data_IF_295622899625
#
_entry.id   IF_295622899625
#
_cell.length_a   1.000
_cell.length_b   1.000
_cell.length_c   1.000
_cell.angle_alpha   90.00
_cell.angle_beta   90.00
_cell.angle_gamma   90.00
#
_symmetry.space_group_name_H-M   'P 1'
#
loop_
_entity.id
_entity.type
_entity.pdbx_description
1 polymer ?
#
# COMPACT_ATOMS: atom_id res chain seq x y z
N UNK A 1 43.06 29.96 -11.00
CA UNK A 1 43.76 30.97 -11.44
C UNK A 1 44.13 29.93 -12.74
N UNK A 2 43.21 31.33 -13.41
CA UNK A 2 41.85 31.77 -13.67
C UNK A 2 41.32 31.77 -15.04
N UNK A 3 39.98 31.72 -15.29
CA UNK A 3 39.10 32.40 -16.33
C UNK A 3 37.78 32.90 -15.41
N UNK A 4 37.77 33.67 -14.69
CA UNK A 4 36.81 34.25 -14.43
C UNK A 4 35.95 34.70 -15.87
N UNK A 5 34.91 34.41 -15.86
CA UNK A 5 33.55 34.88 -17.04
C UNK A 5 33.22 36.17 -16.37
N UNK A 6 33.14 36.73 -16.00
CA UNK A 6 32.38 37.97 -15.92
C UNK A 6 31.65 38.35 -17.12
N UNK A 7 30.33 38.21 -17.14
CA UNK A 7 29.20 38.66 -17.88
C UNK A 7 27.77 39.43 -17.08
N UNK A 8 28.25 40.96 -17.13
CA UNK A 8 27.07 41.64 -16.60
C UNK A 8 26.49 41.97 -17.37
N UNK A 9 24.61 41.87 -17.22
CA UNK A 9 24.02 42.55 -18.25
C UNK A 9 22.78 41.33 -18.40
N UNK A 10 21.59 42.12 -18.12
CA UNK A 10 19.71 41.43 -17.86
C UNK A 10 19.58 41.11 -19.32
N UNK A 11 19.19 39.86 -18.95
CA UNK A 11 18.20 39.46 -19.67
C UNK A 11 17.10 38.15 -19.25
N UNK A 12 16.45 38.47 -18.67
CA UNK A 12 15.41 37.35 -17.40
C UNK A 12 14.68 36.75 -18.00
N UNK A 13 14.83 37.07 -19.62
CA UNK A 13 14.01 35.85 -20.71
C UNK A 13 14.31 34.79 -20.93
N UNK A 14 15.72 34.87 -20.90
CA UNK A 14 16.58 34.02 -21.34
C UNK A 14 16.77 32.87 -20.58
N UNK A 15 16.75 32.67 -19.06
CA UNK A 15 16.53 31.59 -18.26
C UNK A 15 15.19 30.95 -18.45
N UNK A 16 14.08 31.18 -18.89
CA UNK A 16 12.54 30.31 -19.01
C UNK A 16 13.48 29.53 -20.38
N UNK A 17 13.98 30.32 -21.08
CA UNK A 17 13.95 29.22 -23.11
C UNK A 17 15.08 28.35 -22.50
N UNK A 18 16.12 28.48 -21.27
CA UNK A 18 16.92 27.64 -21.09
C UNK A 18 16.61 26.58 -20.36
N UNK A 19 15.63 26.73 -19.61
CA UNK A 19 14.64 25.69 -18.56
C UNK A 19 14.34 24.96 -19.46
N UNK A 20 13.24 25.39 -20.36
CA UNK A 20 12.66 24.55 -21.09
C UNK A 20 13.02 24.10 -22.08
N UNK A 21 14.50 24.18 -22.35
CA UNK A 21 15.65 23.66 -23.70
C UNK A 21 16.27 22.58 -22.86
N UNK A 22 16.23 22.83 -21.51
CA UNK A 22 16.87 21.39 -20.38
C UNK A 22 16.14 20.60 -20.35
N UNK A 23 14.68 21.11 -20.02
CA UNK A 23 13.53 20.09 -19.95
C UNK A 23 13.41 19.43 -21.26
N UNK A 24 13.20 19.90 -22.49
CA UNK A 24 13.51 19.58 -23.92
C UNK A 24 14.18 18.02 -23.52
N UNK A 25 15.19 18.49 -23.56
CA UNK A 25 16.36 17.87 -23.87
C UNK A 25 17.22 16.67 -22.78
N UNK A 26 16.42 17.31 -21.33
CA UNK A 26 16.33 15.77 -20.65
C UNK A 26 15.42 14.70 -20.40
N UNK A 27 13.85 14.84 -21.21
CA UNK A 27 12.66 14.57 -21.37
C UNK A 27 13.09 14.01 -22.53
N UNK A 28 12.91 14.50 -23.54
CA UNK A 28 12.37 14.28 -25.14
C UNK A 28 13.88 13.34 -25.77
N UNK A 29 14.96 12.93 -25.31
CA UNK A 29 15.86 12.15 -25.95
C UNK A 29 15.33 10.23 -26.26
N UNK A 30 15.91 9.79 -27.13
CA UNK A 30 15.52 8.77 -27.60
C UNK A 30 16.17 7.86 -26.39
N UNK A 31 17.43 8.41 -25.70
CA UNK A 31 17.74 7.88 -24.50
C UNK A 31 16.89 7.21 -22.99
N UNK A 32 16.45 8.73 -23.12
CA UNK A 32 15.11 8.98 -22.21
C UNK A 32 13.80 8.04 -22.49
N UNK A 33 13.35 7.99 -23.64
CA UNK A 33 12.25 7.27 -24.17
C UNK A 33 12.55 5.82 -23.83
N UNK A 34 13.90 5.68 -24.45
CA UNK A 34 13.90 3.77 -23.73
C UNK A 34 14.27 3.46 -22.06
N UNK A 35 14.43 4.49 -21.78
CA UNK A 35 14.54 4.21 -20.24
C UNK A 35 13.07 4.42 -19.47
N UNK A 36 12.22 5.43 -20.42
CA UNK A 36 11.02 6.15 -19.47
C UNK A 36 9.51 4.38 -19.92
N UNK A 37 10.50 4.02 -20.95
CA UNK A 37 9.49 2.84 -21.30
C UNK A 37 9.97 1.55 -21.52
N UNK A 38 10.57 0.89 -20.65
CA UNK A 38 11.37 -0.54 -20.38
C UNK A 38 10.71 -1.47 -20.74
N UNK A 39 9.37 -1.52 -21.23
CA UNK A 39 8.96 -2.93 -22.07
C UNK A 39 9.74 -2.54 -23.48
N UNK A 40 10.25 -1.81 -23.92
CA UNK A 40 10.56 -1.76 -25.26
C UNK A 40 11.74 -2.55 -25.41
N UNK A 41 12.74 -2.39 -24.19
CA UNK A 41 13.59 -3.06 -24.04
C UNK A 41 13.34 -4.52 -23.51
N UNK A 42 12.62 -5.35 -22.95
CA UNK A 42 12.62 -6.20 -22.66
C UNK A 42 11.51 -7.24 -23.31
N UNK A 43 10.72 -6.44 -24.20
CA UNK A 43 9.66 -7.53 -25.39
C UNK A 43 10.40 -8.27 -26.18
N UNK A 44 11.30 -7.32 -27.07
CA UNK A 44 12.22 -8.08 -28.15
C UNK A 44 13.17 -9.11 -27.47
N UNK A 45 13.93 -9.12 -26.34
CA UNK A 45 14.28 -10.21 -25.65
C UNK A 45 13.65 -11.62 -25.15
N UNK A 46 12.29 -11.56 -25.09
CA UNK A 46 11.36 -12.32 -24.37
C UNK A 46 11.12 -14.01 -25.30
N UNK A 47 12.10 -14.81 -24.37
CA UNK A 47 11.57 -16.47 -24.57
C UNK A 47 10.50 -17.13 -24.41
N UNK A 48 9.90 -17.76 -25.53
CA UNK A 48 8.44 -18.83 -25.12
C UNK A 48 8.69 -19.43 -24.23
N UNK A 49 9.73 -19.69 -23.28
CA UNK A 49 10.38 -20.83 -22.11
C UNK A 49 9.41 -19.72 -20.80
N UNK A 50 9.98 -18.41 -20.92
CA UNK A 50 9.58 -17.86 -19.94
C UNK A 50 8.10 -17.44 -19.65
N UNK A 51 7.55 -17.24 -21.09
CA UNK A 51 6.28 -17.43 -21.02
C UNK A 51 4.94 -18.75 -20.20
N UNK A 52 5.41 -19.62 -20.11
CA UNK A 52 4.78 -20.95 -19.41
C UNK A 52 4.83 -20.26 -18.02
N UNK A 53 5.92 -20.00 -17.25
CA UNK A 53 6.60 -19.58 -15.97
C UNK A 53 5.60 -18.21 -15.61
N UNK A 54 5.42 -17.14 -16.48
CA UNK A 54 4.78 -16.03 -16.41
C UNK A 54 3.32 -16.38 -16.60
N UNK A 55 2.46 -16.95 -16.84
CA UNK A 55 1.57 -17.96 -17.29
C UNK A 55 1.13 -18.15 -15.91
N UNK A 56 1.54 -19.23 -15.33
CA UNK A 56 1.69 -19.45 -13.96
C UNK A 56 1.22 -18.29 -12.87
N UNK A 57 2.25 -18.05 -12.82
CA UNK A 57 3.00 -16.62 -11.64
C UNK A 57 1.43 -15.50 -11.56
N UNK A 58 1.39 -15.14 -12.87
CA UNK A 58 0.31 -14.31 -13.40
C UNK A 58 -1.11 -14.75 -12.96
N UNK A 59 -1.73 -16.29 -13.04
CA UNK A 59 -2.48 -17.18 -12.68
C UNK A 59 -2.77 -16.85 -11.24
N UNK A 60 -1.65 -17.10 -9.84
CA UNK A 60 -1.11 -17.59 -8.99
C UNK A 60 -1.68 -16.22 -8.49
N UNK A 61 -0.96 -14.88 -8.99
CA UNK A 61 -0.97 -13.53 -8.71
C UNK A 61 -2.76 -12.83 -8.60
N UNK A 62 -2.86 -13.61 -9.80
CA UNK A 62 -4.60 -13.31 -10.13
C UNK A 62 -5.51 -13.82 -9.00
N UNK A 63 -5.86 -15.11 -8.60
CA UNK A 63 -6.20 -15.67 -7.45
C UNK A 63 -6.03 -14.89 -6.16
N UNK A 64 -4.77 -14.49 -5.63
CA UNK A 64 -4.36 -13.47 -4.58
C UNK A 64 -5.26 -12.23 -4.80
N UNK A 65 -4.59 -11.85 -5.70
CA UNK A 65 -4.86 -9.97 -6.07
C UNK A 65 -6.56 -10.00 -5.71
N UNK A 66 -7.36 -10.85 -6.70
CA UNK A 66 -9.28 -10.69 -6.26
C UNK A 66 -9.66 -10.70 -4.95
N UNK A 67 -9.37 -11.63 -4.04
CA UNK A 67 -9.78 -11.42 -2.49
C UNK A 67 -9.44 -10.38 -2.02
N UNK A 68 -7.50 -10.34 -2.24
CA UNK A 68 -7.15 -9.16 -1.02
C UNK A 68 -8.06 -7.74 -1.62
N UNK A 69 -8.23 -7.47 -2.82
CA UNK A 69 -9.17 -5.87 -3.47
C UNK A 69 -10.37 -6.24 -3.36
N UNK A 70 -10.62 -7.17 -3.30
CA UNK A 70 -12.54 -7.04 -2.40
C UNK A 70 -12.19 -6.86 -1.16
N UNK A 71 -11.84 -7.52 -0.21
CA UNK A 71 -11.30 -7.07 1.21
C UNK A 71 -10.74 -5.55 1.61
N UNK A 72 -10.02 -4.83 0.62
CA UNK A 72 -9.56 -3.70 0.72
C UNK A 72 -10.68 -2.75 0.02
N UNK A 73 -11.48 -3.01 -0.43
CA UNK A 73 -12.77 -2.14 -1.18
C UNK A 73 -13.65 -1.85 0.04
N UNK A 74 -13.85 -3.42 0.69
CA UNK A 74 -14.74 -2.98 2.49
C UNK A 74 -14.13 -2.25 3.48
N UNK A 75 -12.58 -2.48 3.41
CA UNK A 75 -11.79 -1.64 4.51
C UNK A 75 -12.16 -0.01 4.20
N UNK A 76 -12.12 0.26 2.90
CA UNK A 76 -12.58 2.18 2.40
C UNK A 76 -13.63 2.17 2.48
N UNK A 77 -14.81 1.71 2.83
CA UNK A 77 -16.40 1.81 2.76
C UNK A 77 -16.44 2.05 1.57
N UNK A 78 -16.10 1.49 0.24
CA UNK A 78 -16.19 1.41 -1.09
C UNK A 78 -17.20 0.37 -1.69
N UNK A 79 -17.82 0.62 -2.82
CA UNK A 79 -18.39 -0.68 -3.44
C UNK A 79 -17.41 -1.62 -4.55
N UNK A 80 -17.37 -2.99 -4.08
CA UNK A 80 -16.45 -3.90 -4.00
C UNK A 80 -15.93 -3.45 -5.60
N UNK A 81 -16.84 -3.35 -6.54
CA UNK A 81 -16.33 -2.64 -8.09
C UNK A 81 -14.71 -2.19 -8.03
N UNK A 82 -14.87 -0.97 -7.02
CA UNK A 82 -13.71 -0.22 -6.91
C UNK A 82 -12.47 -1.05 -6.82
N UNK A 83 -12.46 -1.93 -5.75
CA UNK A 83 -11.15 -2.70 -5.43
C UNK A 83 -10.98 -3.29 -7.24
N UNK A 84 -11.47 -4.15 -7.86
CA UNK A 84 -11.61 -4.42 -8.85
C UNK A 84 -10.82 -3.71 -10.04
N UNK A 85 -11.25 -2.55 -9.84
CA UNK A 85 -10.99 -1.38 -11.42
C UNK A 85 -9.60 -1.22 -10.99
N UNK A 86 -9.03 -0.49 -9.30
CA UNK A 86 -7.88 -0.34 -8.97
C UNK A 86 -6.48 -1.59 -9.26
N UNK A 87 -6.73 -2.95 -9.03
CA UNK A 87 -6.21 -3.97 -9.23
C UNK A 87 -5.73 -4.09 -11.19
N UNK A 88 -6.76 -4.20 -11.59
CA UNK A 88 -6.83 -4.62 -13.05
C UNK A 88 -5.55 -3.43 -14.06
N UNK A 89 -6.09 -2.07 -13.39
CA UNK A 89 -5.70 -1.25 -13.92
C UNK A 89 -4.51 -0.48 -13.46
N UNK A 90 -3.98 -0.31 -12.15
CA UNK A 90 -2.81 -0.61 -12.04
C UNK A 90 -1.95 -1.57 -12.41
N UNK A 91 -1.92 -2.85 -12.50
CA UNK A 91 -1.14 -3.68 -12.96
C UNK A 91 -0.83 -3.62 -14.56
N UNK A 92 -1.99 -3.56 -15.20
CA UNK A 92 -2.01 -2.73 -16.68
C UNK A 92 -1.26 -1.97 -16.87
N UNK A 93 -1.37 -0.92 -16.44
CA UNK A 93 -0.20 0.33 -16.24
C UNK A 93 0.94 0.23 -16.47
N UNK A 94 1.47 -0.39 -14.98
CA UNK A 94 2.45 -1.52 -14.52
C UNK A 94 3.69 -1.76 -15.66
N UNK A 95 2.18 -2.59 -16.17
CA UNK A 95 3.00 -3.30 -17.31
C UNK A 95 4.13 -2.98 -18.52
N UNK A 96 3.32 -1.84 -18.73
CA UNK A 96 3.90 -0.99 -19.83
C UNK A 96 5.07 0.19 -19.43
N UNK A 97 4.83 0.35 -18.02
CA UNK A 97 6.10 1.73 -17.49
C UNK A 97 7.15 1.03 -16.32
N UNK A 98 6.32 -0.10 -15.73
CA UNK A 98 7.35 -0.40 -14.69
C UNK A 98 8.85 -0.71 -15.08
N UNK A 99 9.59 -0.46 -14.11
CA UNK A 99 10.90 -0.99 -14.47
C UNK A 99 11.60 -2.24 -13.53
N UNK A 100 10.80 -2.74 -12.84
CA UNK A 100 11.17 -4.57 -12.25
C UNK A 100 9.95 -5.20 -12.68
N UNK A 101 10.22 -6.61 -13.43
CA UNK A 101 9.27 -7.33 -13.70
C UNK A 101 9.03 -8.08 -12.88
N UNK A 102 8.96 -8.23 -11.84
CA UNK A 102 8.93 -9.50 -10.34
C UNK A 102 7.77 -8.21 -9.45
N UNK A 103 8.05 -7.26 -9.47
CA UNK A 103 7.09 -6.12 -8.34
C UNK A 103 5.81 -6.44 -8.86
N UNK A 104 4.53 -6.66 -7.93
CA UNK A 104 3.53 -6.63 -8.40
C UNK A 104 2.84 -5.41 -7.80
N UNK A 105 1.73 -4.67 -8.79
CA UNK A 105 1.19 -3.52 -7.69
C UNK A 105 -0.10 -3.90 -7.99
N UNK A 106 -0.61 -3.40 -6.31
CA UNK A 106 -2.23 -3.56 -6.32
C UNK A 106 -2.69 -2.61 -5.18
N UNK A 107 -3.79 -2.82 -5.04
CA UNK A 107 -4.62 -2.14 -3.66
C UNK A 107 -3.71 -2.32 -2.65
N UNK A 108 -3.11 -1.65 -1.40
CA UNK A 108 -2.99 -1.65 -0.01
C UNK A 108 -3.82 -1.46 1.26
N UNK A 109 -3.72 -2.16 2.26
CA UNK A 109 -4.43 -2.32 3.46
C UNK A 109 -4.06 -0.53 4.32
N UNK A 110 -2.93 -0.21 4.05
CA UNK A 110 -2.94 1.70 4.70
C UNK A 110 -3.50 2.30 3.73
N UNK A 111 -3.65 2.08 2.25
CA UNK A 111 -4.11 3.04 1.30
C UNK A 111 -5.79 2.75 1.43
N UNK A 112 -6.31 1.66 1.86
CA UNK A 112 -7.14 1.77 1.91
C UNK A 112 -8.11 2.53 3.18
N UNK A 113 -7.58 1.71 4.47
CA UNK A 113 -7.68 2.50 5.44
C UNK A 113 -7.46 4.11 5.73
N UNK A 114 -6.66 4.72 5.15
CA UNK A 114 -6.83 5.75 4.81
C UNK A 114 -7.67 6.97 3.41
N UNK A 115 -7.52 6.15 2.80
CA UNK A 115 -9.19 6.34 1.97
C UNK A 115 -10.21 6.03 2.47
N UNK A 116 -10.72 5.25 3.20
CA UNK A 116 -11.85 4.69 4.24
C UNK A 116 -12.40 6.20 5.24
N UNK A 117 -10.93 6.88 5.86
CA UNK A 117 -11.56 7.54 6.75
C UNK A 117 -11.67 8.93 5.52
N UNK A 118 -11.59 9.13 5.27
CA UNK A 118 -11.75 10.38 4.20
C UNK A 118 -13.62 10.39 3.20
N UNK A 119 -13.76 8.98 3.04
CA UNK A 119 -14.73 8.63 1.85
C UNK A 119 -15.95 8.50 3.17
N UNK A 120 -15.51 8.30 4.46
CA UNK A 120 -16.95 8.24 5.18
C UNK A 120 -17.67 9.85 5.65
N UNK A 121 -16.44 10.63 5.05
CA UNK A 121 -16.93 11.92 5.54
C UNK A 121 -17.31 12.93 4.46
N UNK A 122 -17.04 12.32 3.16
CA UNK A 122 -17.48 13.20 1.60
C UNK A 122 -17.92 12.30 0.76
N UNK A 123 -18.30 11.22 1.32
CA UNK A 123 -19.22 9.90 0.09
C UNK A 123 -17.85 9.60 -0.82
N UNK A 124 -18.82 8.78 -1.84
CA UNK A 124 -17.56 7.82 -2.30
C UNK A 124 -16.64 8.62 -3.62
N UNK A 125 -17.15 10.01 -4.32
CA UNK A 125 -16.40 10.65 -4.93
C UNK A 125 -15.22 11.59 -4.42
N UNK A 126 -15.14 11.48 -3.18
CA UNK A 126 -13.62 12.24 -2.41
C UNK A 126 -12.75 10.87 -2.76
N UNK A 127 -13.21 9.46 -3.15
CA UNK A 127 -12.03 8.41 -3.04
C UNK A 127 -11.54 8.68 -4.98
N UNK A 128 -12.23 9.27 -5.93
CA UNK A 128 -11.80 9.38 -6.72
C UNK A 128 -11.27 10.66 -6.98
N UNK A 129 -11.48 11.52 -6.39
CA UNK A 129 -10.38 13.13 -6.41
C UNK A 129 -9.10 12.93 -5.44
N UNK A 130 -8.98 11.97 -4.22
CA UNK A 130 -8.27 11.70 -4.06
C UNK A 130 -6.79 10.99 -4.71
N UNK A 131 -7.27 9.99 -5.34
CA UNK A 131 -6.81 9.37 -6.56
C UNK A 131 -6.40 10.29 -7.30
N UNK A 132 -7.06 10.93 -7.83
CA UNK A 132 -6.94 12.27 -8.87
C UNK A 132 -5.30 12.85 -8.43
N UNK A 133 -5.41 13.67 -7.03
CA UNK A 133 -4.73 14.67 -6.57
C UNK A 133 -3.45 13.88 -6.18
N UNK A 134 -3.89 12.63 -6.25
CA UNK A 134 -2.70 11.73 -5.33
C UNK A 134 -1.62 11.45 -7.09
N UNK A 135 -2.12 11.22 -7.85
CA UNK A 135 -1.66 10.58 -9.21
C UNK A 135 -1.16 12.26 -9.67
N UNK A 136 -1.62 12.86 -9.54
CA UNK A 136 -1.18 14.50 -10.41
C UNK A 136 0.03 14.97 -9.27
N UNK A 137 0.21 14.38 -8.23
CA UNK A 137 0.96 14.53 -7.01
C UNK A 137 2.68 13.84 -7.45
N UNK A 138 2.25 12.79 -7.41
CA UNK A 138 3.00 11.72 -8.28
C UNK A 138 3.85 11.92 -9.19
N UNK A 139 3.18 12.35 -10.48
CA UNK A 139 3.72 12.82 -11.64
C UNK A 139 4.88 14.66 -11.52
N UNK A 140 4.16 15.18 -10.59
CA UNK A 140 4.87 16.69 -10.27
C UNK A 140 5.94 16.33 -9.58
N UNK A 141 6.19 15.34 -8.23
CA UNK A 141 7.22 14.67 -7.74
C UNK A 141 8.45 13.91 -8.44
N UNK A 142 7.98 13.34 -9.74
CA UNK A 142 8.44 12.53 -10.54
C UNK A 142 8.84 13.66 -11.94
N UNK A 143 8.43 14.84 -12.29
CA UNK A 143 8.72 15.57 -13.07
C UNK A 143 10.02 16.24 -12.46
N UNK A 144 9.75 16.61 -11.43
CA UNK A 144 10.88 17.06 -10.36
C UNK A 144 11.90 16.77 -10.00
N UNK A 145 12.45 15.29 -10.38
CA UNK A 145 12.60 14.71 -9.88
C UNK A 145 13.26 14.52 -8.16
N UNK A 146 12.42 14.41 -7.70
CA UNK A 146 12.79 14.90 -6.20
C UNK A 146 12.83 13.29 -5.67
N UNK A 147 12.99 12.41 -6.26
CA UNK A 147 13.29 10.71 -5.84
C UNK A 147 14.93 10.70 -4.77
N UNK A 148 15.70 11.93 -5.08
CA UNK A 148 16.88 11.95 -4.00
C UNK A 148 16.57 12.07 -2.61
N UNK A 149 15.17 12.88 -2.36
CA UNK A 149 14.93 12.97 -1.18
C UNK A 149 14.57 11.65 -0.75
N UNK A 150 13.30 10.66 -1.26
CA UNK A 150 13.36 9.06 -0.78
C UNK A 150 14.63 8.54 -0.66
N UNK A 151 15.88 8.31 -1.13
CA UNK A 151 17.07 7.83 -0.81
C UNK A 151 17.86 8.72 0.34
N UNK A 152 17.11 9.35 0.97
CA UNK A 152 17.48 10.02 2.34
C UNK A 152 16.85 9.37 3.32
N UNK A 153 15.92 8.31 3.04
CA UNK A 153 14.87 7.81 4.30
C UNK A 153 15.77 6.58 4.97
N UNK A 154 15.97 6.57 6.21
CA UNK A 154 16.90 5.84 6.70
C UNK A 154 16.18 3.83 6.84
N UNK A 155 16.96 3.25 6.35
CA UNK A 155 16.46 2.13 6.72
C UNK A 155 15.35 1.52 8.11
N UNK A 156 16.23 2.25 9.39
CA UNK A 156 15.12 2.01 10.55
C UNK A 156 13.59 2.45 10.51
N UNK A 157 13.65 3.38 9.85
CA UNK A 157 12.23 4.29 10.09
C UNK A 157 11.90 3.26 8.78
N UNK A 158 11.94 3.51 7.85
CA UNK A 158 11.28 2.18 6.77
C UNK A 158 10.32 1.10 7.64
N UNK A 159 12.02 0.52 7.95
CA UNK A 159 11.34 -0.80 9.31
C UNK A 159 10.29 -0.43 10.23
N UNK A 160 10.60 0.51 10.74
CA UNK A 160 9.76 1.21 12.29
C UNK A 160 7.84 1.49 11.00
N UNK A 161 7.99 2.00 10.50
CA UNK A 161 6.58 2.24 9.36
C UNK A 161 6.17 1.12 9.24
N UNK A 162 7.06 -0.04 8.68
CA UNK A 162 6.66 -1.40 7.95
C UNK A 162 6.14 -1.70 9.32
N UNK A 163 6.52 -2.11 10.59
CA UNK A 163 6.22 -2.62 11.65
C UNK A 163 5.02 -2.51 12.24
N UNK A 164 4.84 -0.72 12.05
CA UNK A 164 3.65 0.05 13.00
C UNK A 164 2.47 -0.29 12.18
N UNK A 165 2.65 -0.30 10.64
CA UNK A 165 1.53 -0.45 9.50
C UNK A 165 0.85 -2.12 9.58
N UNK A 166 1.65 -2.95 10.16
CA UNK A 166 1.96 -4.70 10.16
C UNK A 166 0.67 -4.46 11.25
N UNK A 167 0.96 -4.01 12.53
CA UNK A 167 0.15 -3.82 13.79
C UNK A 167 -1.15 -3.30 13.61
N UNK A 168 -1.60 -2.10 12.64
CA UNK A 168 -2.36 -1.34 12.60
C UNK A 168 -3.50 -1.98 11.48
N UNK A 169 -2.81 -3.26 10.57
CA UNK A 169 -3.72 -3.92 9.79
C UNK A 169 -4.24 -4.75 10.48
N UNK A 170 -3.24 -5.68 11.29
CA UNK A 170 -3.70 -6.75 12.08
C UNK A 170 -4.79 -6.33 13.53
N UNK A 171 -4.38 -5.06 13.71
CA UNK A 171 -5.40 -4.44 14.50
C UNK A 171 -6.69 -3.99 13.91
N UNK A 172 -6.96 -3.80 12.43
CA UNK A 172 -8.32 -3.16 11.80
C UNK A 172 -8.85 -4.71 11.44
N UNK A 173 -8.72 -5.58 11.51
CA UNK A 173 -9.18 -6.63 10.77
C UNK A 173 -9.72 -7.41 12.51
N UNK A 174 -9.27 -7.20 13.79
CA UNK A 174 -10.04 -7.95 14.68
C UNK A 174 -11.36 -7.59 15.08
N UNK A 175 -12.12 -6.53 14.78
CA UNK A 175 -13.85 -6.72 14.86
C UNK A 175 -14.44 -7.33 13.86
N UNK A 176 -13.90 -7.63 12.34
CA UNK A 176 -14.28 -8.75 11.62
C UNK A 176 -14.09 -9.80 12.02
N UNK A 177 -13.17 -10.65 12.68
CA UNK A 177 -13.10 -11.37 12.95
C UNK A 177 -14.24 -11.92 14.62
N UNK A 178 -14.39 -10.64 15.36
CA UNK A 178 -15.06 -10.85 16.20
C UNK A 178 -16.80 -10.92 16.14
N UNK A 179 -17.23 -10.15 15.00
CA UNK A 179 -18.41 -9.95 15.01
C UNK A 179 -18.60 -8.31 15.27
N UNK A 180 -18.04 -7.81 16.27
CA UNK A 180 -18.00 -6.11 16.37
C UNK A 180 -18.16 -5.21 15.27
N UNK A 181 -19.13 -4.59 15.42
CA UNK A 181 -19.65 -3.45 14.53
C UNK A 181 -18.93 -2.23 14.51
N UNK A 182 -18.79 -1.75 13.20
CA UNK A 182 -17.07 -1.19 12.97
C UNK A 182 -17.31 0.25 13.61
N UNK A 183 -18.25 0.46 14.65
CA UNK A 183 -18.53 2.12 14.73
C UNK A 183 -17.75 2.59 16.12
N UNK A 184 -16.41 1.75 16.78
CA UNK A 184 -16.31 1.78 18.01
C UNK A 184 -14.78 1.96 18.20
N UNK A 185 -14.10 3.33 18.62
CA UNK A 185 -12.87 3.67 18.74
C UNK A 185 -11.67 2.57 18.52
N UNK A 186 -10.88 2.43 17.15
CA UNK A 186 -10.55 1.41 16.76
C UNK A 186 -9.02 0.37 17.81
N UNK A 187 -8.49 1.49 18.70
CA UNK A 187 -7.41 0.69 19.51
C UNK A 187 -7.76 0.48 21.34
N UNK A 188 -8.27 1.63 21.60
CA UNK A 188 -8.53 1.05 23.36
C UNK A 188 -9.93 0.05 23.30
N UNK A 189 -10.92 0.85 22.56
CA UNK A 189 -12.02 0.22 22.85
C UNK A 189 -12.26 -1.70 21.93
N UNK A 190 -11.72 -1.68 21.13
CA UNK A 190 -11.16 -2.83 20.58
C UNK A 190 -10.42 -3.92 21.43
N UNK A 191 -9.49 -3.55 22.69
CA UNK A 191 -8.60 -3.94 23.27
C UNK A 191 -9.64 -4.23 24.38
N UNK A 192 -10.11 -3.63 25.06
CA UNK A 192 -11.20 -3.39 26.23
C UNK A 192 -12.40 -4.27 25.92
N UNK A 193 -13.34 -3.95 24.89
CA UNK A 193 -13.83 -5.27 24.20
C UNK A 193 -14.01 -6.56 24.03
N UNK A 194 -12.30 -7.28 23.28
CA UNK A 194 -11.88 -7.91 23.47
C UNK A 194 -11.44 -8.63 24.74
N UNK A 195 -11.04 -7.58 25.94
CA UNK A 195 -10.87 -8.63 27.24
C UNK A 195 -12.52 -8.86 27.77
N UNK A 196 -13.69 -7.82 27.64
CA UNK A 196 -14.96 -8.35 27.97
C UNK A 196 -15.60 -9.25 27.04
N UNK A 197 -15.99 -9.60 26.19
CA UNK A 197 -16.26 -10.44 25.30
C UNK A 197 -15.83 -11.56 24.42
N UNK A 198 -14.68 -11.41 25.19
CA UNK A 198 -13.99 -13.66 24.89
C UNK A 198 -14.54 -14.12 25.21
N UNK A 199 -15.26 -14.28 27.04
CA UNK A 199 -15.54 -15.44 26.91
C UNK A 199 -16.94 -16.12 26.25
N UNK A 200 -17.58 -15.29 25.32
CA UNK A 200 -18.99 -15.50 24.84
C UNK A 200 -18.85 -15.20 23.83
N UNK A 201 -17.96 -14.95 22.84
CA UNK A 201 -17.88 -15.04 21.18
C UNK A 201 -16.98 -16.21 20.65
N UNK A 202 -16.34 -17.17 21.62
CA UNK A 202 -15.28 -18.25 21.03
C UNK A 202 -15.95 -19.57 20.37
N UNK A 203 -15.18 -20.37 19.43
CA UNK A 203 -16.36 -21.23 19.60
C UNK A 203 -16.32 -22.26 19.96
N UNK A 204 -17.41 -22.83 20.57
CA UNK A 204 -17.64 -24.13 21.21
C UNK A 204 -16.62 -25.05 21.85
N UNK A 205 -15.40 -25.61 20.85
CA UNK A 205 -14.32 -26.24 21.33
C UNK A 205 -13.21 -25.34 22.08
N UNK A 206 -12.94 -24.19 21.89
CA UNK A 206 -12.23 -23.33 22.89
C UNK A 206 -12.53 -22.90 24.41
N UNK A 207 -14.07 -22.75 23.91
CA UNK A 207 -15.09 -22.34 25.15
C UNK A 207 -14.76 -23.93 26.37
N UNK A 208 -14.83 -24.90 25.84
CA UNK A 208 -14.33 -26.34 26.67
C UNK A 208 -12.91 -26.23 27.28
N UNK A 209 -12.13 -25.62 26.52
CA UNK A 209 -10.97 -25.76 27.12
C UNK A 209 -10.95 -24.59 28.00
N UNK A 210 -11.53 -23.90 27.71
CA UNK A 210 -10.85 -22.46 28.76
C UNK A 210 -11.44 -22.68 29.52
N UNK A 211 -12.96 -23.50 30.12
CA UNK A 211 -13.63 -23.69 31.29
C UNK A 211 -12.61 -24.79 31.85
N UNK A 212 -12.08 -25.94 31.30
CA UNK A 212 -11.52 -27.11 32.08
C UNK A 212 -10.25 -26.54 32.42
N UNK A 213 -9.40 -25.67 32.11
CA UNK A 213 -8.42 -24.98 32.59
C UNK A 213 -8.64 -23.92 33.45
N UNK A 214 -9.80 -23.21 33.73
CA UNK A 214 -10.14 -22.37 34.96
C UNK A 214 -10.63 -23.37 36.14
N UNK A 215 -11.24 -24.88 35.71
CA UNK A 215 -11.38 -25.45 36.79
C UNK A 215 -10.72 -26.35 37.61
N UNK A 216 -9.47 -26.52 36.35
CA UNK A 216 -8.07 -27.23 37.11
C UNK A 216 -7.57 -26.01 37.99
N UNK A 217 -7.22 -24.63 37.37
CA UNK A 217 -6.72 -23.75 38.53
C UNK A 217 -7.10 -23.94 40.21
N UNK A 218 -8.62 -24.29 40.21
CA UNK A 218 -9.48 -24.02 41.22
C UNK A 218 -9.27 -25.51 42.18
N UNK A 219 -9.60 -26.59 41.42
CA UNK A 219 -8.86 -27.87 41.93
C UNK A 219 -7.72 -28.06 42.44
N UNK A 220 -6.62 -27.34 41.90
CA UNK A 220 -5.13 -27.08 42.66
C UNK A 220 -4.57 -26.27 43.60
N UNK A 221 -5.74 -25.17 43.54
CA UNK A 221 -5.34 -24.37 45.35
C UNK A 221 -6.51 -25.12 46.23
N UNK A 222 -7.42 -25.84 45.91
CA UNK A 222 -8.29 -26.54 47.09
C UNK A 222 -7.49 -27.57 47.69
N UNK A 223 -6.24 -28.41 46.79
CA UNK A 223 -4.92 -29.24 47.26
C UNK A 223 -4.31 -29.03 48.11
N UNK A 224 -3.75 -27.57 48.01
CA UNK A 224 -2.89 -26.90 48.31
C UNK A 224 -3.08 -26.18 50.03
N UNK A 225 -4.55 -25.83 49.93
CA UNK A 225 -5.08 -25.59 51.12
C UNK A 225 -5.89 -26.42 52.21
N UNK A 226 -5.68 -28.01 51.40
CA UNK A 226 -5.46 -29.30 52.55
C UNK A 226 -4.82 -29.81 52.87
N UNK A 227 -3.36 -28.94 53.15
CA UNK A 227 -1.79 -29.56 53.27
C UNK A 227 -1.93 -28.14 54.11
#
# INVERSE_FOLDING_TARGET
MDTVVECEGEDQTSNLSNFWSWIRLTYFSKKALKRRLPVIQWLPGYQLSEFRCDVLAGLTLACTLIPQALGFALLANLPITYGLYSSIFTTFIYAVFGSCKDTTIGPTAVQALLTGYYVSIGNENYAALLSLISGILQIIIGLLSIDFIVDLIPFPVISAFTNASVITIAVSQLPGFFGVPKNLSILFSAAYACCLYFPSSLPPILQKFVKYNSEMKVMTQMELKRK
#
